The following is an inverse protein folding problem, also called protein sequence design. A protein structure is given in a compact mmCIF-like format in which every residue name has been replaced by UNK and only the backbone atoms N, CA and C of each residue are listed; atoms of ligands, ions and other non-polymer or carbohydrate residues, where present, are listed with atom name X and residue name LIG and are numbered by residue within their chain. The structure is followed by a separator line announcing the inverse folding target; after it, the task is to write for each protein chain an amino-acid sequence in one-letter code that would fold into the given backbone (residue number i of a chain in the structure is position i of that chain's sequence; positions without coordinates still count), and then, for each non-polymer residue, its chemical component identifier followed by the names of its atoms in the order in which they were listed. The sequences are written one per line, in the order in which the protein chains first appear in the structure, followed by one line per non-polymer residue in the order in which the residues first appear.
data_IF_454686783724
#
_entry.id   IF_454686783724
#
_cell.length_a   1.000
_cell.length_b   1.000
_cell.length_c   1.000
_cell.angle_alpha   90.00
_cell.angle_beta   90.00
_cell.angle_gamma   90.00
#
_symmetry.space_group_name_H-M   'P 1'
#
loop_
_entity.id
_entity.type
_entity.pdbx_description
1 polymer ?
#
# COMPACT_ATOMS: atom_id res chain seq x y z
N UNK A 1 -0.39 3.95 -18.46
CA UNK A 1 -0.89 4.40 -20.03
C UNK A 1 -0.05 5.62 -19.98
N UNK A 2 0.22 6.41 -19.55
CA UNK A 2 0.90 7.92 -20.08
C UNK A 2 2.26 7.34 -20.74
N UNK A 3 2.99 6.75 -20.21
CA UNK A 3 4.49 6.30 -20.78
C UNK A 3 4.23 6.07 -22.11
N UNK A 4 3.19 5.17 -22.78
CA UNK A 4 3.25 4.77 -23.68
C UNK A 4 2.67 5.73 -25.13
N UNK A 5 1.54 6.37 -24.37
CA UNK A 5 1.37 7.70 -25.24
C UNK A 5 2.64 8.31 -25.53
N UNK A 6 3.99 8.89 -24.54
CA UNK A 6 4.80 9.57 -25.19
C UNK A 6 5.78 8.53 -25.68
N UNK A 7 5.79 7.44 -25.55
CA UNK A 7 6.76 6.68 -26.24
C UNK A 7 6.27 6.37 -27.80
N UNK A 8 5.04 6.73 -28.07
CA UNK A 8 4.11 6.83 -29.27
C UNK A 8 4.56 7.78 -30.35
N UNK A 9 4.73 9.23 -29.21
CA UNK A 9 5.40 10.21 -29.85
C UNK A 9 6.62 10.42 -30.05
N UNK A 10 7.91 10.19 -28.95
CA UNK A 10 9.21 10.63 -28.91
C UNK A 10 9.94 9.30 -29.04
N UNK A 11 9.14 7.75 -29.67
CA UNK A 11 10.10 6.62 -29.16
C UNK A 11 10.14 6.40 -27.95
N UNK A 12 10.05 5.09 -27.54
CA UNK A 12 10.31 4.14 -26.35
C UNK A 12 11.51 4.00 -26.46
N UNK A 13 11.39 2.42 -25.72
CA UNK A 13 12.60 1.82 -25.24
C UNK A 13 12.78 1.19 -26.97
N UNK A 14 13.97 0.71 -27.49
CA UNK A 14 13.99 0.09 -28.60
C UNK A 14 14.32 -1.66 -27.95
N UNK A 15 13.93 -2.03 -26.85
CA UNK A 15 13.53 -3.26 -26.16
C UNK A 15 12.74 -3.57 -25.40
N UNK A 16 11.95 -4.86 -25.51
CA UNK A 16 10.50 -5.57 -25.17
C UNK A 16 10.24 -5.06 -23.87
N UNK A 17 9.59 -5.12 -22.94
CA UNK A 17 9.67 -5.13 -21.66
C UNK A 17 9.11 -6.44 -21.36
N UNK A 18 10.17 -6.78 -20.28
CA UNK A 18 10.41 -7.88 -19.70
C UNK A 18 8.93 -8.30 -18.44
N UNK A 19 8.15 -9.45 -18.69
CA UNK A 19 6.95 -10.10 -17.87
C UNK A 19 7.62 -10.93 -16.73
N UNK A 20 6.46 -10.58 -15.69
CA UNK A 20 6.90 -11.24 -14.60
C UNK A 20 7.44 -12.46 -14.49
N UNK A 21 7.05 -13.55 -15.30
CA UNK A 21 6.97 -14.69 -15.50
C UNK A 21 8.53 -14.93 -16.13
N UNK A 22 8.85 -13.76 -17.49
CA UNK A 22 9.98 -13.85 -18.03
C UNK A 22 11.35 -13.32 -17.03
N UNK A 23 11.00 -12.43 -15.87
CA UNK A 23 11.94 -11.93 -14.63
C UNK A 23 12.38 -13.12 -14.48
N UNK A 24 11.39 -13.86 -13.75
CA UNK A 24 11.30 -15.03 -12.59
C UNK A 24 12.41 -15.95 -13.71
N UNK A 25 11.81 -16.74 -15.04
CA UNK A 25 13.12 -16.97 -15.45
C UNK A 25 14.16 -16.88 -15.58
N UNK A 26 14.67 -15.58 -15.96
CA UNK A 26 15.77 -14.79 -15.55
C UNK A 26 16.75 -14.90 -14.59
N UNK A 27 15.83 -14.74 -13.28
CA UNK A 27 16.45 -14.71 -11.67
C UNK A 27 17.17 -16.16 -11.51
N UNK A 28 15.98 -17.07 -11.93
CA UNK A 28 16.19 -18.76 -12.01
C UNK A 28 17.57 -18.86 -12.99
N UNK A 29 17.57 -18.50 -14.30
CA UNK A 29 18.89 -18.72 -15.15
C UNK A 29 19.99 -18.34 -14.78
N UNK A 30 20.30 -17.45 -14.26
CA UNK A 30 21.56 -16.47 -13.49
C UNK A 30 22.32 -16.99 -11.63
N UNK A 31 20.64 -17.07 -11.38
CA UNK A 31 20.83 -18.08 -9.97
C UNK A 31 21.68 -19.08 -10.19
N UNK A 32 21.17 -20.37 -11.25
CA UNK A 32 22.02 -21.38 -11.68
C UNK A 32 23.36 -20.59 -12.49
N UNK A 33 23.60 -19.85 -13.27
CA UNK A 33 25.01 -19.67 -13.92
C UNK A 33 25.82 -18.95 -12.55
N UNK A 34 25.64 -18.55 -11.88
CA UNK A 34 26.27 -17.91 -10.64
C UNK A 34 26.23 -18.69 -9.46
N UNK A 35 26.08 -20.01 -9.51
CA UNK A 35 25.68 -20.96 -8.57
C UNK A 35 27.35 -21.19 -7.53
N UNK A 36 28.19 -21.26 -8.52
CA UNK A 36 29.31 -20.91 -7.59
C UNK A 36 30.25 -20.24 -6.79
N UNK A 37 29.04 -18.59 -6.92
CA UNK A 37 29.70 -17.48 -6.84
C UNK A 37 28.92 -17.43 -5.32
N UNK A 38 27.59 -17.94 -4.89
CA UNK A 38 26.78 -17.83 -4.22
C UNK A 38 26.99 -18.71 -3.18
N UNK A 39 26.60 -18.04 -1.52
CA UNK A 39 27.23 -19.11 -0.26
C UNK A 39 26.27 -19.20 -0.39
N UNK A 40 25.30 -18.98 0.40
CA UNK A 40 23.94 -19.52 0.70
C UNK A 40 22.46 -19.35 -0.02
N UNK A 41 22.17 -18.71 -0.99
CA UNK A 41 21.15 -18.53 -1.82
C UNK A 41 21.26 -19.87 -2.81
N UNK A 42 22.61 -19.85 -3.16
CA UNK A 42 22.65 -20.77 -4.28
C UNK A 42 22.02 -22.53 -4.38
N UNK A 43 21.46 -22.91 -3.07
CA UNK A 43 20.99 -23.99 -3.00
C UNK A 43 19.49 -23.89 -2.95
N UNK A 44 18.95 -22.45 -2.66
CA UNK A 44 17.32 -22.28 -2.20
C UNK A 44 16.93 -21.82 -3.55
N UNK A 45 17.71 -20.77 -4.20
CA UNK A 45 16.97 -20.47 -5.63
C UNK A 45 16.46 -21.73 -6.52
N UNK A 46 16.68 -22.91 -6.07
CA UNK A 46 16.03 -23.85 -6.91
C UNK A 46 14.96 -24.12 -6.14
N UNK A 47 13.99 -23.70 -5.67
CA UNK A 47 12.39 -23.70 -5.23
C UNK A 47 12.09 -22.24 -5.91
N UNK A 48 10.24 -22.66 -6.75
CA UNK A 48 10.00 -21.80 -6.74
C UNK A 48 9.64 -20.56 -6.02
N UNK A 49 9.30 -20.99 -4.92
CA UNK A 49 9.00 -19.87 -3.80
C UNK A 49 10.26 -18.80 -3.59
N UNK A 50 11.25 -19.15 -3.93
CA UNK A 50 12.44 -18.61 -3.49
C UNK A 50 13.03 -17.81 -4.68
N UNK A 51 12.94 -18.19 -5.83
CA UNK A 51 12.94 -17.22 -6.85
C UNK A 51 12.09 -15.86 -7.05
N UNK A 52 10.62 -16.43 -6.53
CA UNK A 52 9.16 -15.31 -6.75
C UNK A 52 9.40 -14.28 -5.82
N UNK A 53 10.70 -14.51 -4.86
CA UNK A 53 11.08 -13.68 -3.36
C UNK A 53 12.27 -13.08 -4.00
N UNK A 54 13.15 -13.55 -4.61
CA UNK A 54 14.57 -12.92 -4.74
C UNK A 54 13.91 -11.74 -6.63
N UNK A 55 12.51 -12.29 -7.42
CA UNK A 55 12.75 -11.36 -8.21
C UNK A 55 11.63 -9.94 -7.52
N UNK A 56 10.95 -10.31 -6.52
CA UNK A 56 10.45 -9.43 -5.78
C UNK A 56 11.46 -8.54 -5.61
N UNK A 57 12.45 -8.89 -4.34
CA UNK A 57 13.50 -8.30 -3.80
C UNK A 57 14.07 -7.30 -5.16
N UNK A 58 14.60 -8.08 -6.06
CA UNK A 58 14.85 -7.18 -7.13
C UNK A 58 14.26 -5.81 -7.86
N UNK A 59 13.10 -6.39 -7.74
CA UNK A 59 11.98 -5.61 -8.32
C UNK A 59 12.11 -3.88 -7.41
N UNK A 60 11.47 -4.10 -5.74
CA UNK A 60 11.56 -3.24 -4.81
C UNK A 60 13.67 -2.64 -4.73
N UNK A 61 14.10 -3.47 -4.88
CA UNK A 61 15.44 -2.32 -4.72
C UNK A 61 15.49 -1.40 -6.19
N UNK A 62 15.34 -1.87 -7.10
CA UNK A 62 14.91 -1.01 -8.50
C UNK A 62 14.10 -0.02 -8.70
N UNK A 63 13.08 -0.31 -7.56
CA UNK A 63 11.82 0.90 -7.12
C UNK A 63 12.62 1.91 -6.51
N UNK A 64 13.31 1.71 -5.53
CA UNK A 64 14.02 2.10 -4.77
C UNK A 64 15.44 2.83 -5.30
N UNK A 65 15.82 2.79 -6.47
CA UNK A 65 16.92 3.07 -6.99
C UNK A 65 18.62 3.09 -6.28
N UNK A 66 18.20 1.60 -5.86
CA UNK A 66 19.18 0.80 -4.94
C UNK A 66 20.02 0.10 -6.06
N UNK A 67 21.55 0.32 -6.24
CA UNK A 67 22.65 -0.39 -7.21
C UNK A 67 23.04 -1.18 -6.53
N UNK A 68 23.13 -2.58 -7.35
CA UNK A 68 23.91 -4.03 -6.56
C UNK A 68 25.17 -3.30 -5.92
N UNK A 69 25.90 -2.28 -6.16
CA UNK A 69 27.29 -1.94 -5.84
C UNK A 69 26.33 -1.85 -4.09
N UNK A 70 25.81 -1.19 -3.92
CA UNK A 70 25.02 -0.27 -2.33
C UNK A 70 24.97 -1.91 -1.29
N UNK A 71 24.63 -2.88 -2.00
CA UNK A 71 24.26 -4.54 -1.69
C UNK A 71 25.62 -4.75 -0.76
N UNK A 72 26.87 -4.48 -1.66
CA UNK A 72 28.33 -5.17 -1.44
C UNK A 72 28.27 -4.17 0.10
N UNK A 73 28.49 -2.64 -0.67
CA UNK A 73 28.64 -1.52 1.14
C UNK A 73 27.83 -1.90 1.87
N UNK A 74 26.64 -2.46 2.03
CA UNK A 74 25.88 -2.71 3.58
C UNK A 74 26.10 -4.35 3.62
N UNK A 75 26.47 -5.01 2.91
CA UNK A 75 27.30 -5.98 3.28
C UNK A 75 28.35 -5.82 4.29
N UNK A 76 29.32 -5.08 3.80
CA UNK A 76 30.55 -4.59 4.47
C UNK A 76 30.19 -4.10 6.34
N UNK A 77 29.07 -3.31 6.24
CA UNK A 77 28.61 -2.68 7.12
C UNK A 77 27.98 -3.49 8.42
N UNK A 78 27.53 -4.58 8.39
CA UNK A 78 26.72 -5.68 9.15
C UNK A 78 27.48 -6.10 9.65
N UNK A 79 28.63 -5.65 10.08
CA UNK A 79 29.82 -6.36 11.29
C UNK A 79 29.82 -7.89 11.39
N UNK A 80 29.37 -8.13 12.77
CA UNK A 80 28.94 -9.41 13.68
C UNK A 80 27.87 -10.22 12.73
N UNK A 81 26.94 -9.33 12.06
CA UNK A 81 25.41 -10.66 11.29
C UNK A 81 25.88 -11.07 9.76
N UNK A 82 26.96 -12.21 10.21
CA UNK A 82 27.62 -12.98 9.14
C UNK A 82 26.72 -13.37 7.74
N UNK A 83 25.46 -14.12 8.43
CA UNK A 83 24.29 -14.72 7.86
C UNK A 83 23.32 -13.36 6.94
N UNK A 84 23.86 -12.44 7.04
CA UNK A 84 23.26 -11.20 6.72
C UNK A 84 24.12 -10.51 5.63
N UNK A 85 25.03 -10.50 6.09
CA UNK A 85 26.00 -10.33 4.96
C UNK A 85 26.15 -10.95 3.76
N UNK A 86 26.46 -12.44 4.37
CA UNK A 86 26.41 -13.14 2.70
C UNK A 86 25.23 -13.34 2.09
N UNK A 87 24.05 -13.20 2.67
CA UNK A 87 22.93 -13.17 1.71
C UNK A 87 22.80 -11.45 0.84
N UNK A 88 23.01 -10.45 1.73
CA UNK A 88 23.33 -9.32 0.86
C UNK A 88 24.35 -9.52 -0.60
N UNK A 89 25.72 -10.08 0.08
CA UNK A 89 26.39 -10.33 -0.74
C UNK A 89 25.85 -11.45 -2.05
N UNK A 90 25.47 -12.10 -1.73
CA UNK A 90 24.56 -13.81 -2.95
C UNK A 90 23.14 -12.60 -3.47
N UNK A 91 22.69 -11.78 -3.07
CA UNK A 91 21.65 -10.96 -3.75
C UNK A 91 22.69 -9.43 -4.76
N UNK A 92 23.06 -9.15 -4.53
CA UNK A 92 24.38 -8.55 -4.94
C UNK A 92 24.40 -9.28 -6.35
N UNK A 93 25.00 -10.46 -6.45
CA UNK A 93 25.82 -11.21 -7.80
C UNK A 93 24.69 -11.70 -8.39
N UNK A 94 23.27 -11.63 -7.83
CA UNK A 94 22.29 -11.62 -8.47
C UNK A 94 21.79 -11.15 -9.36
N UNK A 95 21.59 -9.86 -8.58
CA UNK A 95 20.89 -8.80 -9.40
C UNK A 95 21.84 -8.09 -10.17
N UNK A 96 23.00 -8.15 -9.88
CA UNK A 96 24.32 -8.00 -10.94
C UNK A 96 23.84 -8.84 -12.39
N UNK A 97 24.22 -9.84 -12.26
CA UNK A 97 23.70 -10.59 -13.66
C UNK A 97 22.65 -10.78 -13.91
N UNK A 98 21.34 -10.43 -13.44
CA UNK A 98 20.19 -9.88 -13.70
C UNK A 98 20.32 -9.11 -14.73
N UNK A 99 20.68 -7.72 -13.88
CA UNK A 99 21.03 -6.54 -15.26
C UNK A 99 21.71 -6.95 -16.13
N UNK A 100 23.25 -7.05 -16.21
CA UNK A 100 23.89 -7.57 -17.07
C UNK A 100 23.08 -9.08 -18.19
N UNK A 101 22.23 -9.45 -17.76
CA UNK A 101 21.41 -10.73 -18.90
C UNK A 101 20.48 -9.51 -19.52
N UNK A 102 19.94 -8.62 -18.71
CA UNK A 102 19.07 -7.28 -19.47
C UNK A 102 19.57 -6.47 -20.66
N UNK A 103 20.83 -6.22 -20.54
CA UNK A 103 21.30 -5.50 -21.13
C UNK A 103 20.97 -5.22 -22.67
N UNK A 104 21.02 -4.53 -23.20
CA UNK A 104 20.07 -4.73 -24.97
C UNK A 104 19.61 -5.69 -25.26
N UNK A 105 19.05 -6.06 -24.09
CA UNK A 105 17.66 -7.24 -24.68
C UNK A 105 16.09 -7.03 -24.25
N UNK A 106 16.47 -6.31 -23.24
CA UNK A 106 14.68 -6.22 -22.36
C UNK A 106 15.35 -4.87 -21.63
N UNK A 107 13.80 -4.39 -21.09
CA UNK A 107 13.71 -3.70 -19.88
C UNK A 107 12.64 -4.24 -18.99
N UNK A 108 12.32 -3.73 -17.77
CA UNK A 108 11.80 -4.37 -16.58
C UNK A 108 10.51 -3.08 -16.50
N UNK A 109 9.23 -3.31 -16.03
CA UNK A 109 7.99 -2.17 -15.87
C UNK A 109 8.69 -1.14 -15.04
N UNK A 110 10.26 -1.86 -14.16
CA UNK A 110 10.52 0.01 -13.43
C UNK A 110 11.80 0.69 -14.22
N UNK A 111 12.17 0.08 -15.53
CA UNK A 111 12.59 0.56 -15.94
C UNK A 111 11.89 1.31 -16.77
N UNK A 112 11.24 1.40 -17.31
CA UNK A 112 9.85 2.04 -18.20
C UNK A 112 9.60 3.70 -17.54
N UNK A 113 9.75 3.38 -16.43
CA UNK A 113 9.64 4.91 -15.86
C UNK A 113 11.10 6.11 -15.63
N UNK A 114 11.89 5.24 -15.86
CA UNK A 114 13.19 6.29 -15.85
C UNK A 114 12.96 5.80 -17.26
N UNK A 115 13.45 5.34 -18.37
CA UNK A 115 12.67 5.73 -19.44
C UNK A 115 11.51 6.79 -20.39
N UNK A 116 10.85 6.67 -19.46
CA UNK A 116 9.77 7.65 -19.57
C UNK A 116 10.08 8.94 -18.79
N UNK A 117 10.64 9.29 -17.65
CA UNK A 117 11.96 10.50 -17.43
C UNK A 117 12.89 11.06 -18.25
N UNK A 118 13.48 10.28 -19.08
CA UNK A 118 14.14 10.71 -20.14
C UNK A 118 13.94 10.79 -21.14
N UNK A 119 12.43 11.08 -21.39
CA UNK A 119 11.76 10.99 -22.81
C UNK A 119 10.70 12.01 -22.51
N UNK A 120 10.39 12.75 -21.09
CA UNK A 120 9.51 13.84 -21.27
C UNK A 120 10.01 14.96 -21.59
N UNK A 121 10.95 15.79 -21.35
CA UNK A 121 11.34 17.09 -22.46
C UNK A 121 11.36 16.53 -23.54
N UNK A 122 10.98 15.74 -24.63
CA UNK A 122 11.24 15.87 -25.95
C UNK A 122 9.49 15.84 -26.11
N UNK A 123 8.61 15.35 -24.99
CA UNK A 123 7.61 15.44 -25.17
C UNK A 123 6.71 16.86 -25.55
N UNK A 124 5.76 17.06 -26.72
CA UNK A 124 5.11 18.16 -27.12
C UNK A 124 3.73 17.88 -26.07
N UNK A 125 3.29 16.68 -26.12
CA UNK A 125 1.77 16.54 -25.06
C UNK A 125 2.02 16.64 -23.84
N UNK A 126 3.60 17.13 -23.25
CA UNK A 126 3.73 17.09 -21.76
C UNK A 126 3.49 19.10 -21.27
N UNK A 127 4.42 19.60 -22.46
CA UNK A 127 4.82 20.61 -22.67
C UNK A 127 3.26 21.67 -22.47
N UNK A 128 3.43 22.16 -21.29
CA UNK A 128 2.24 23.35 -21.32
C UNK A 128 1.04 22.57 -20.97
N UNK A 129 0.75 21.11 -20.58
CA UNK A 129 -0.16 20.68 -19.92
C UNK A 129 -0.72 20.75 -18.40
N UNK A 130 -1.85 20.19 -17.79
CA UNK A 130 -1.97 20.32 -17.02
C UNK A 130 -2.65 18.57 -16.42
N UNK A 131 -1.63 18.70 -15.44
CA UNK A 131 -1.33 16.64 -14.70
C UNK A 131 -2.16 16.52 -13.56
N UNK A 132 -3.15 16.29 -13.59
CA UNK A 132 -3.79 15.79 -12.14
C UNK A 132 -3.09 14.05 -12.19
N UNK A 133 -2.60 14.14 -10.43
CA UNK A 133 -2.43 12.45 -9.90
C UNK A 133 -3.22 12.49 -8.72
N UNK A 134 -4.08 11.36 -9.19
CA UNK A 134 -4.74 11.03 -8.10
C UNK A 134 -4.94 9.31 -7.78
N UNK A 135 -5.52 9.50 -5.98
CA UNK A 135 -5.22 8.20 -5.64
C UNK A 135 -4.09 7.71 -5.06
N UNK A 136 -2.87 8.73 -4.92
CA UNK A 136 -1.19 7.90 -4.40
C UNK A 136 -1.80 7.86 -2.99
N UNK A 137 -0.99 7.09 -2.10
CA UNK A 137 -0.69 7.06 -0.69
C UNK A 137 1.04 7.24 -0.85
N UNK A 138 1.40 7.02 -1.52
CA UNK A 138 3.16 7.59 -1.31
C UNK A 138 3.69 7.07 -3.04
N UNK A 139 4.80 7.82 -2.89
CA UNK A 139 5.88 7.45 -4.24
C UNK A 139 6.83 6.95 -3.89
N UNK A 140 7.93 6.17 -4.62
CA UNK A 140 8.93 5.47 -4.91
C UNK A 140 9.84 6.84 -5.77
N UNK A 141 11.01 6.13 -5.23
CA UNK A 141 12.40 7.26 -5.64
C UNK A 141 11.94 7.34 -7.16
N UNK A 142 11.84 6.45 -8.02
CA UNK A 142 11.30 6.68 -9.35
C UNK A 142 10.50 7.48 -9.45
N UNK A 143 9.38 7.15 -9.22
CA UNK A 143 8.12 7.99 -9.61
C UNK A 143 7.98 9.64 -8.66
N UNK A 144 8.98 10.02 -7.83
CA UNK A 144 9.45 11.34 -7.44
C UNK A 144 9.90 11.68 -8.37
N UNK A 145 11.30 11.00 -8.79
CA UNK A 145 11.75 11.62 -10.05
C UNK A 145 11.35 11.99 -11.53
N UNK A 146 10.30 11.20 -11.68
CA UNK A 146 8.89 11.21 -12.96
C UNK A 146 8.25 12.79 -12.57
N UNK A 147 8.18 13.08 -11.24
CA UNK A 147 7.31 14.14 -11.00
C UNK A 147 8.04 15.66 -10.86
N UNK A 148 9.64 15.17 -10.53
CA UNK A 148 10.27 16.42 -10.58
C UNK A 148 10.41 16.97 -11.97
N UNK A 149 10.28 16.13 -13.10
CA UNK A 149 10.77 16.24 -14.16
C UNK A 149 9.09 16.72 -14.67
N UNK A 150 7.62 16.68 -14.23
CA UNK A 150 6.33 17.44 -14.24
C UNK A 150 6.00 18.10 -14.32
N UNK A 151 7.11 18.47 -12.84
CA UNK A 151 7.15 20.03 -12.01
C UNK A 151 7.65 21.41 -12.97
N UNK A 152 8.74 20.95 -14.15
CA UNK A 152 9.49 21.59 -14.72
C UNK A 152 8.44 21.96 -16.05
N UNK A 153 7.96 20.83 -16.81
CA UNK A 153 7.65 20.84 -18.15
C UNK A 153 6.12 21.32 -17.97
N UNK A 154 5.17 20.89 -17.18
CA UNK A 154 3.64 21.42 -17.21
C UNK A 154 2.91 22.68 -16.65
N UNK A 155 2.27 22.83 -17.28
CA UNK A 155 1.74 24.25 -16.51
C UNK A 155 1.36 24.68 -15.07
N UNK A 156 0.77 22.73 -15.03
CA UNK A 156 0.58 22.87 -13.97
C UNK A 156 -0.08 21.52 -13.41
N UNK A 157 0.62 20.99 -12.40
CA UNK A 157 0.34 19.63 -11.76
C UNK A 157 -0.48 19.58 -10.42
N UNK A 158 -1.26 18.71 -10.28
CA UNK A 158 -2.24 18.80 -9.14
C UNK A 158 -1.88 17.25 -8.53
N UNK A 159 -1.45 17.29 -6.63
CA UNK A 159 -1.77 16.34 -6.83
C UNK A 159 -2.67 15.74 -5.50
N UNK A 160 -3.58 14.94 -5.58
CA UNK A 160 -4.70 14.83 -4.23
C UNK A 160 -3.77 14.36 -3.48
N UNK A 161 -4.04 14.68 -2.29
CA UNK A 161 -3.99 13.99 -0.85
C UNK A 161 -5.15 13.74 -0.03
N UNK A 162 -5.21 12.54 0.56
CA UNK A 162 -6.13 12.29 2.08
C UNK A 162 -5.72 12.50 3.12
N UNK A 163 -6.55 13.84 3.70
CA UNK A 163 -5.80 14.38 5.00
C UNK A 163 -7.11 14.86 5.75
N UNK A 164 -7.27 14.70 6.61
CA UNK A 164 -7.96 14.96 7.77
C UNK A 164 -7.92 16.85 8.20
N UNK A 165 -9.27 17.47 7.89
CA UNK A 165 -8.88 19.42 7.36
C UNK A 165 -8.28 19.66 9.00
N UNK A 166 -8.25 19.48 9.92
CA UNK A 166 -7.82 19.12 11.21
C UNK A 166 -5.95 19.07 11.64
N UNK A 167 -5.63 18.33 10.54
CA UNK A 167 -4.22 18.09 10.53
C UNK A 167 -3.48 19.10 9.49
N UNK A 168 -2.19 19.92 9.98
CA UNK A 168 -1.22 20.32 9.51
C UNK A 168 -0.47 19.83 8.87
N UNK A 169 -0.66 19.88 7.05
CA UNK A 169 -0.03 19.08 5.99
C UNK A 169 1.27 18.89 6.42
N UNK A 170 2.00 20.05 6.93
CA UNK A 170 3.51 20.49 6.72
C UNK A 170 4.15 19.88 7.91
N UNK A 171 3.55 19.35 9.23
CA UNK A 171 3.81 19.13 9.98
C UNK A 171 5.26 17.79 10.25
N UNK A 172 5.73 17.62 10.69
CA UNK A 172 6.43 16.45 10.97
C UNK A 172 5.80 15.46 10.86
N UNK A 173 5.59 14.26 9.87
CA UNK A 173 5.28 12.98 10.02
C UNK A 173 5.85 12.19 11.18
N UNK A 174 4.70 11.58 12.37
CA UNK A 174 4.88 11.09 13.06
C UNK A 174 4.63 9.46 13.09
N UNK A 175 5.26 8.11 12.91
CA UNK A 175 4.63 7.01 12.34
C UNK A 175 4.13 6.91 12.85
N UNK A 176 3.04 6.15 14.53
CA UNK A 176 1.82 5.93 14.81
C UNK A 176 0.79 6.96 14.52
N UNK A 177 0.43 8.05 13.95
CA UNK A 177 -0.10 8.92 13.68
C UNK A 177 -0.94 8.55 12.46
N UNK A 178 -2.14 8.31 11.84
CA UNK A 178 -3.15 8.39 11.24
C UNK A 178 -2.88 8.15 9.78
N UNK A 179 -2.69 10.27 9.65
CA UNK A 179 -1.94 10.48 8.21
C UNK A 179 -0.50 10.45 8.39
N UNK A 180 0.40 9.56 9.01
CA UNK A 180 1.95 9.97 9.01
C UNK A 180 2.71 9.43 7.37
N UNK A 181 1.65 8.79 6.61
CA UNK A 181 2.08 9.00 5.35
C UNK A 181 1.97 9.88 4.33
N UNK A 182 0.60 10.87 4.45
CA UNK A 182 0.04 11.70 4.05
C UNK A 182 0.82 12.85 4.07
N UNK A 183 1.27 13.12 5.67
CA UNK A 183 2.37 14.03 5.68
C UNK A 183 3.95 13.43 4.67
N UNK A 184 4.50 12.59 5.40
CA UNK A 184 5.10 11.94 4.47
C UNK A 184 5.28 12.48 3.12
N UNK A 185 4.47 12.00 2.43
CA UNK A 185 3.76 12.48 1.10
C UNK A 185 4.28 13.82 0.59
N UNK A 186 3.74 14.71 1.79
CA UNK A 186 3.77 16.02 1.45
C UNK A 186 5.02 16.63 1.49
N UNK A 187 5.52 16.16 2.34
CA UNK A 187 7.03 16.20 2.43
C UNK A 187 8.20 16.17 1.11
N UNK A 188 8.37 14.92 0.74
CA UNK A 188 8.62 14.17 -0.30
C UNK A 188 7.90 15.32 -1.67
N UNK A 189 6.84 15.53 -1.26
CA UNK A 189 6.56 16.22 -2.57
C UNK A 189 7.53 17.75 -3.14
N UNK A 190 7.06 18.08 -1.59
CA UNK A 190 7.31 19.98 -1.37
C UNK A 190 8.87 19.79 -1.88
N UNK A 191 9.72 19.04 -1.12
CA UNK A 191 11.21 18.55 -1.73
C UNK A 191 11.18 18.38 -3.26
N UNK A 192 10.30 17.78 -3.59
CA UNK A 192 10.91 17.40 -5.20
C UNK A 192 10.45 18.66 -5.54
N UNK A 193 9.80 19.35 -5.41
CA UNK A 193 9.27 21.04 -6.23
C UNK A 193 10.37 22.26 -6.12
N UNK A 194 10.72 21.91 -4.70
CA UNK A 194 11.88 22.62 -4.90
C UNK A 194 13.32 22.48 -5.16
N UNK A 195 13.30 21.17 -5.60
CA UNK A 195 14.61 20.99 -6.60
C UNK A 195 14.12 20.56 -7.90
N UNK A 196 12.47 21.02 -8.18
CA UNK A 196 12.68 21.39 -9.90
C UNK A 196 12.59 22.91 -9.75
N UNK A 197 12.58 23.89 -8.92
CA UNK A 197 12.47 25.27 -8.87
C UNK A 197 11.07 25.37 -9.26
N UNK A 198 9.81 24.81 -8.89
CA UNK A 198 8.47 24.72 -9.19
C UNK A 198 7.75 25.18 -8.18
N UNK A 199 7.17 26.55 -8.08
CA UNK A 199 6.37 27.39 -6.89
C UNK A 199 5.19 26.53 -6.84
N UNK A 200 5.21 26.44 -5.17
CA UNK A 200 3.84 25.50 -4.98
C UNK A 200 2.67 26.71 -4.34
N UNK A 201 2.01 26.35 -5.25
CA UNK A 201 0.53 27.12 -4.25
C UNK A 201 -0.36 26.85 -3.21
N UNK A 202 -1.21 27.31 -2.71
CA UNK A 202 -1.49 26.84 -1.52
C UNK A 202 -2.23 25.84 -1.65
N UNK A 203 -2.64 24.98 -1.02
CA UNK A 203 -3.40 23.95 -0.52
C UNK A 203 -4.78 24.49 -0.97
N UNK A 204 -5.46 23.52 -1.50
CA UNK A 204 -7.10 23.62 -2.00
C UNK A 204 -7.81 22.29 -0.95
N UNK A 205 -8.76 22.71 0.24
CA UNK A 205 -9.26 21.90 0.35
C UNK A 205 -10.83 21.33 -0.04
N UNK A 206 -10.75 20.35 -0.43
CA UNK A 206 -11.88 19.82 -1.60
C UNK A 206 -13.06 19.23 -0.07
N UNK A 207 -13.49 20.25 -0.06
CA UNK A 207 -14.58 19.63 1.58
C UNK A 207 -16.06 19.23 0.70
N UNK A 208 -16.54 18.07 1.36
CA UNK A 208 -17.84 17.71 0.85
C UNK A 208 -18.81 18.60 1.52
N UNK A 209 -19.81 19.12 0.62
CA UNK A 209 -20.79 20.03 1.12
C UNK A 209 -22.00 19.57 1.39
N UNK A 210 -22.08 20.21 3.06
CA UNK A 210 -23.27 19.64 4.10
C UNK A 210 -22.84 18.33 5.10
N UNK A 211 -22.79 17.27 4.28
CA UNK A 211 -22.64 16.25 5.26
C UNK A 211 -21.71 15.19 4.77
N UNK A 212 -20.90 14.83 5.66
CA UNK A 212 -19.94 13.46 5.63
C UNK A 212 -20.79 12.14 5.45
N UNK A 213 -19.89 11.21 5.44
CA UNK A 213 -20.60 9.96 5.20
C UNK A 213 -21.56 9.62 5.87
N UNK A 214 -21.51 9.82 7.08
CA UNK A 214 -22.45 9.11 8.08
C UNK A 214 -23.14 10.76 8.17
N UNK A 215 -24.44 10.06 8.92
CA UNK A 215 -25.11 11.01 9.61
C UNK A 215 -24.93 11.67 10.38
N UNK A 216 -24.85 13.35 10.86
CA UNK A 216 -24.31 13.85 11.55
C UNK A 216 -24.68 13.47 12.98
N UNK A 217 -23.89 13.09 14.04
CA UNK A 217 -24.13 12.91 15.75
C UNK A 217 -24.44 11.70 16.00
N UNK A 218 -24.94 10.52 14.47
CA UNK A 218 -24.28 9.03 14.73
C UNK A 218 -23.46 8.30 14.96
N UNK A 219 -23.85 7.11 15.61
CA UNK A 219 -21.97 6.55 16.26
C UNK A 219 -21.16 6.55 15.56
N UNK A 220 -21.37 6.25 13.65
CA UNK A 220 -20.36 6.53 12.86
C UNK A 220 -19.72 7.69 12.96
N UNK A 221 -20.41 8.38 12.50
CA UNK A 221 -19.95 9.95 12.68
C UNK A 221 -19.16 9.99 14.10
N UNK A 222 -19.46 9.93 15.00
CA UNK A 222 -18.41 9.84 16.10
C UNK A 222 -17.50 8.95 16.15
N UNK A 223 -17.63 7.80 15.76
CA UNK A 223 -16.39 6.70 15.23
C UNK A 223 -14.98 7.58 14.57
N UNK A 224 -15.68 7.43 13.15
CA UNK A 224 -14.47 8.81 12.23
C UNK A 224 -13.97 9.62 12.98
N UNK A 225 -14.89 10.55 13.78
CA UNK A 225 -14.41 12.04 14.63
C UNK A 225 -13.26 11.53 15.38
N UNK A 226 -13.37 10.34 15.67
CA UNK A 226 -12.49 10.16 16.81
C UNK A 226 -11.54 8.91 17.01
N UNK A 227 -11.84 8.49 15.61
CA UNK A 227 -11.04 6.60 15.84
C UNK A 227 -9.38 7.15 15.62
N UNK A 228 -8.35 6.72 16.41
CA UNK A 228 -6.90 6.68 16.14
C UNK A 228 -6.49 8.19 16.70
N UNK A 229 -7.33 8.66 17.50
CA UNK A 229 -7.65 10.22 17.69
C UNK A 229 -6.94 10.06 19.39
N UNK A 230 -5.68 10.52 20.04
CA UNK A 230 -5.70 10.36 21.09
C UNK A 230 -5.76 11.63 21.96
N UNK A 231 -6.69 11.79 22.34
CA UNK A 231 -7.31 13.08 23.30
C UNK A 231 -7.76 13.03 24.24
N UNK A 232 -7.17 13.69 25.51
CA UNK A 232 -7.44 14.16 26.96
C UNK A 232 -9.45 13.82 27.15
N UNK A 233 -9.74 14.14 26.01
CA UNK A 233 -11.33 14.25 26.26
C UNK A 233 -11.90 12.52 26.37
N UNK A 234 -12.24 12.11 27.47
CA UNK A 234 -13.18 11.54 27.38
C UNK A 234 -14.80 11.45 26.67
N UNK A 235 -14.81 9.89 26.47
CA UNK A 235 -16.06 9.96 26.21
C UNK A 235 -17.78 10.46 26.53
N UNK A 236 -17.43 12.37 26.53
CA UNK A 236 -18.60 12.66 26.97
C UNK A 236 -20.21 12.12 26.20
N UNK A 237 -20.42 10.68 25.98
CA UNK A 237 -21.82 10.07 25.45
C UNK A 237 -22.80 10.78 26.20
N UNK A 238 -23.56 11.50 25.76
CA UNK A 238 -24.98 11.74 25.65
C UNK A 238 -25.41 10.59 25.10
N UNK A 239 -25.54 9.20 25.72
CA UNK A 239 -25.84 7.84 24.36
C UNK A 239 -25.12 6.41 25.25
N UNK A 240 -24.47 6.46 26.20
CA UNK A 240 -24.06 5.03 26.71
C UNK A 240 -25.12 5.06 27.95
N UNK A 241 -26.19 5.18 28.23
CA UNK A 241 -26.90 4.78 29.15
C UNK A 241 -26.11 3.91 30.33
N UNK A 242 -26.00 4.11 31.25
CA UNK A 242 -25.19 3.09 32.13
C UNK A 242 -25.65 2.08 32.72
N UNK A 243 -26.03 0.97 31.96
CA UNK A 243 -26.84 0.02 32.24
C UNK A 243 -26.76 -0.19 34.27
N UNK A 244 -28.24 0.01 34.59
CA UNK A 244 -28.38 0.34 36.44
C UNK A 244 -27.81 -1.45 36.58
N UNK A 245 -26.31 -0.94 37.43
CA UNK A 245 -25.89 -2.09 38.31
C UNK A 245 -26.80 -2.87 39.59
N UNK A 246 -27.99 -3.45 38.73
CA UNK A 246 -28.75 -4.54 39.73
C UNK A 246 -28.31 -5.73 39.35
N UNK A 247 -27.83 -6.40 40.42
CA UNK A 247 -27.17 -7.90 40.38
C UNK A 247 -28.90 -8.83 40.48
N UNK A 248 -28.55 -9.33 39.40
CA UNK A 248 -29.16 -10.70 39.18
C UNK A 248 -28.10 -11.41 38.02
N UNK A 249 -28.02 -12.95 38.19
CA UNK A 249 -27.63 -13.81 37.90
C UNK A 249 -27.39 -14.17 36.45
N UNK A 250 -26.71 -14.23 35.62
CA UNK A 250 -26.22 -14.53 34.31
C UNK A 250 -27.05 -16.23 34.27
N UNK A 251 -28.48 -16.43 33.74
CA UNK A 251 -29.23 -17.58 33.08
C UNK A 251 -28.52 -17.80 31.93
N UNK A 252 -27.22 -18.84 31.64
CA UNK A 252 -27.28 -19.76 30.45
C UNK A 252 -28.41 -19.50 30.18
N UNK A 253 -28.74 -18.99 28.84
CA UNK A 253 -29.93 -19.26 28.10
C UNK A 253 -29.72 -18.39 26.42
N UNK A 254 -29.42 -19.74 25.28
CA UNK A 254 -29.56 -19.20 24.26
C UNK A 254 -30.78 -18.88 24.18
N UNK A 255 -30.46 -17.20 23.94
CA UNK A 255 -31.22 -16.13 23.57
C UNK A 255 -30.74 -15.83 22.15
N UNK A 256 -30.47 -15.45 21.06
CA UNK A 256 -30.48 -14.59 20.23
C UNK A 256 -31.37 -13.13 20.62
N UNK A 257 -30.81 -12.42 21.26
CA UNK A 257 -31.70 -11.05 22.04
C UNK A 257 -31.73 -10.13 20.69
N UNK A 258 -32.78 -9.60 20.31
CA UNK A 258 -32.94 -9.19 19.17
C UNK A 258 -32.30 -7.92 18.76
N UNK A 259 -32.10 -7.96 17.82
CA UNK A 259 -31.83 -6.62 17.27
C UNK A 259 -32.84 -5.63 17.16
N UNK A 260 -33.08 -4.90 18.07
CA UNK A 260 -33.74 -3.70 18.14
C UNK A 260 -32.95 -2.89 18.18
N UNK A 261 -31.77 -2.44 17.44
CA UNK A 261 -30.90 -1.36 17.17
C UNK A 261 -31.20 -0.86 16.13
N UNK A 262 -32.24 -0.41 15.28
CA UNK A 262 -31.97 0.70 14.16
C UNK A 262 -30.86 1.95 13.86
N UNK A 263 -30.53 2.22 15.12
CA UNK A 263 -29.78 3.39 15.63
C UNK A 263 -28.57 2.78 15.59
N UNK A 264 -27.87 1.94 16.23
CA UNK A 264 -26.33 1.77 16.65
C UNK A 264 -25.48 1.02 15.61
N UNK A 265 -24.70 1.84 14.77
CA UNK A 265 -24.18 1.20 13.78
C UNK A 265 -22.90 0.43 13.97
N UNK A 266 -22.46 0.04 15.34
CA UNK A 266 -21.36 -0.77 15.86
C UNK A 266 -21.94 -1.87 16.54
N UNK A 267 -21.60 -2.90 16.08
CA UNK A 267 -22.13 -4.23 17.16
C UNK A 267 -20.26 -5.02 17.66
N UNK A 268 -20.09 -5.23 18.69
CA UNK A 268 -19.18 -6.13 19.09
C UNK A 268 -19.14 -7.25 19.73
N UNK A 269 -19.10 -8.46 19.22
CA UNK A 269 -19.13 -9.67 19.29
C UNK A 269 -18.11 -10.48 19.77
N UNK A 270 -18.12 -11.48 20.87
CA UNK A 270 -16.95 -12.33 21.55
C UNK A 270 -17.10 -13.86 20.82
N UNK A 271 -16.13 -14.59 20.06
CA UNK A 271 -16.54 -15.65 19.77
C UNK A 271 -15.04 -16.39 20.44
N UNK A 272 -15.53 -17.82 20.92
CA UNK A 272 -14.38 -18.75 21.47
C UNK A 272 -12.61 -18.93 20.93
N UNK A 273 -13.07 -18.89 19.41
CA UNK A 273 -11.94 -19.24 18.70
C UNK A 273 -11.70 -18.47 16.72
N UNK A 274 -11.36 -18.31 16.08
CA UNK A 274 -11.18 -17.78 14.99
C UNK A 274 -12.00 -18.39 13.67
N UNK A 275 -12.32 -19.71 13.95
CA UNK A 275 -13.30 -20.29 13.08
C UNK A 275 -14.82 -20.08 13.44
N UNK A 276 -15.17 -20.12 14.67
CA UNK A 276 -16.33 -19.57 15.65
C UNK A 276 -16.68 -18.36 15.05
N UNK A 277 -15.28 -17.44 15.48
CA UNK A 277 -15.80 -15.80 14.72
C UNK A 277 -16.70 -15.98 12.99
N UNK A 278 -15.37 -16.58 12.53
CA UNK A 278 -16.28 -16.48 10.68
C UNK A 278 -17.35 -17.01 10.73
N UNK A 279 -17.39 -18.51 11.06
CA UNK A 279 -19.05 -18.99 11.18
C UNK A 279 -20.13 -17.94 11.40
N UNK A 280 -19.81 -17.15 12.72
CA UNK A 280 -20.74 -16.20 12.97
C UNK A 280 -21.01 -14.93 12.45
N UNK A 281 -19.88 -14.43 11.81
CA UNK A 281 -19.60 -13.41 10.63
C UNK A 281 -20.38 -14.02 9.04
N UNK A 282 -20.41 -14.70 9.02
CA UNK A 282 -20.95 -15.64 7.47
C UNK A 282 -22.33 -15.40 8.02
N UNK A 283 -22.92 -15.77 8.60
CA UNK A 283 -24.12 -16.33 9.55
C UNK A 283 -24.95 -14.55 9.43
N UNK A 284 -24.16 -13.73 10.04
CA UNK A 284 -24.82 -12.09 10.04
C UNK A 284 -25.08 -12.00 8.80
N UNK A 285 -23.95 -12.08 8.02
CA UNK A 285 -24.00 -12.00 6.73
C UNK A 285 -25.15 -12.37 5.50
N UNK A 286 -25.10 -13.36 6.03
CA UNK A 286 -26.51 -13.83 5.39
C UNK A 286 -28.00 -13.40 5.93
N UNK A 287 -27.93 -13.14 6.97
CA UNK A 287 -29.11 -12.76 7.42
C UNK A 287 -29.27 -11.36 6.78
N UNK A 288 -28.17 -10.20 6.80
CA UNK A 288 -28.44 -9.05 6.63
C UNK A 288 -28.94 -9.41 4.95
N UNK A 289 -28.09 -10.17 4.24
CA UNK A 289 -28.47 -10.38 2.78
C UNK A 289 -29.71 -10.90 2.61
N UNK A 290 -30.88 -11.80 3.21
CA UNK A 290 -31.71 -12.33 3.44
C UNK A 290 -33.36 -11.10 4.00
N UNK A 291 -32.86 -10.69 5.05
CA UNK A 291 -34.02 -10.05 5.80
C UNK A 291 -33.62 -8.43 5.52
N UNK A 292 -32.42 -7.94 5.36
CA UNK A 292 -32.30 -6.45 5.17
C UNK A 292 -32.29 -5.91 3.64
N UNK A 293 -32.40 -6.72 2.77
CA UNK A 293 -32.04 -6.93 1.10
C UNK A 293 -30.82 -6.22 1.24
N UNK A 294 -29.55 -6.45 1.50
CA UNK A 294 -28.45 -5.93 1.07
C UNK A 294 -27.63 -7.23 0.12
N UNK A 295 -26.73 -6.40 -0.16
CA UNK A 295 -25.93 -7.97 -1.55
C UNK A 295 -24.34 -7.71 -0.94
N UNK A 296 -24.52 -9.55 -1.18
CA UNK A 296 -22.48 -9.73 -1.04
C UNK A 296 -21.57 -8.76 -0.77
N UNK A 297 -21.77 -7.96 -2.22
CA UNK A 297 -21.11 -6.99 -2.31
C UNK A 297 -20.36 -5.60 -1.66
N UNK A 298 -21.79 -5.54 -0.88
CA UNK A 298 -22.02 -4.63 0.32
C UNK A 298 -21.18 -4.38 1.80
N UNK A 299 -20.65 -6.23 1.87
CA UNK A 299 -19.60 -6.49 2.72
C UNK A 299 -18.29 -6.13 2.60
N UNK A 300 -17.35 -6.17 3.89
CA UNK A 300 -15.90 -6.01 3.93
C UNK A 300 -15.87 -7.01 5.11
N UNK A 301 -15.08 -8.04 4.74
CA UNK A 301 -14.39 -8.39 6.24
C UNK A 301 -12.73 -8.08 6.34
N UNK A 302 -12.22 -7.68 7.41
CA UNK A 302 -11.03 -7.16 7.45
C UNK A 302 -10.14 -7.61 8.53
N UNK A 303 -9.30 -8.37 9.00
CA UNK A 303 -8.37 -9.21 9.67
C UNK A 303 -7.36 -8.39 9.60
N UNK A 304 -6.55 -8.66 10.77
CA UNK A 304 -5.05 -7.76 11.25
C UNK A 304 -3.91 -9.61 10.53
N UNK A 305 -4.20 -10.43 10.83
CA UNK A 305 -3.98 -11.59 10.23
C UNK A 305 -4.27 -13.02 9.68
N UNK A 306 -3.98 -13.02 8.48
CA UNK A 306 -4.38 -13.41 7.48
C UNK A 306 -3.66 -14.96 7.50
N UNK A 307 -2.64 -14.83 8.41
CA UNK A 307 -1.93 -16.25 8.37
C UNK A 307 -2.96 -17.55 9.44
N UNK A 308 -3.63 -16.47 10.14
CA UNK A 308 -5.03 -17.57 11.40
C UNK A 308 -5.82 -17.83 10.99
N UNK A 309 -6.49 -16.99 9.89
CA UNK A 309 -7.70 -17.00 9.35
C UNK A 309 -8.06 -17.19 8.60
N UNK A 310 -6.66 -17.34 7.29
CA UNK A 310 -6.93 -17.54 5.87
C UNK A 310 -7.33 -18.90 5.34
N UNK A 311 -6.99 -20.03 6.23
CA UNK A 311 -7.55 -21.18 5.84
C UNK A 311 -9.50 -21.36 6.43
N UNK A 312 -9.67 -21.02 7.41
CA UNK A 312 -10.99 -21.00 7.55
C UNK A 312 -11.79 -20.27 6.51
N UNK A 313 -11.25 -18.66 6.44
CA UNK A 313 -12.12 -18.00 5.54
C UNK A 313 -12.34 -18.68 3.89
N UNK A 314 -11.33 -19.05 3.29
CA UNK A 314 -11.40 -19.92 2.56
C UNK A 314 -12.54 -21.09 2.88
N UNK A 315 -12.40 -22.10 3.29
CA UNK A 315 -13.37 -23.20 3.92
C UNK A 315 -14.90 -22.80 4.20
N UNK A 316 -15.01 -21.50 4.49
CA UNK A 316 -16.05 -20.99 5.09
C UNK A 316 -16.98 -20.15 4.42
N UNK A 317 -16.07 -19.35 3.83
CA UNK A 317 -17.04 -18.53 2.76
C UNK A 317 -17.08 -19.38 1.72
N UNK A 318 -16.21 -20.35 0.55
CA UNK A 318 -17.17 -21.12 -0.37
C UNK A 318 -17.88 -22.17 -0.38
N UNK A 319 -18.39 -22.17 1.21
CA UNK A 319 -19.54 -23.13 1.31
C UNK A 319 -21.01 -22.21 1.32
N UNK A 320 -20.81 -21.02 1.09
CA UNK A 320 -21.74 -19.77 1.57
C UNK A 320 -22.45 -19.36 0.46
#
# INVERSE_FOLDING_TARGET
RLAYRIFEETGGSLYPVLEETGKSLVVKRVAQEKKKELTILGSTLKRTGAVSQMKSLISELKQYQIAPSELDAWAEETGEKKLLAAKLKDTGVIYRAFEEYLENRYVTAEDVLEVLAGKLEESALIKNSEVLVDGFTGFTPVQIGVLGKLFRLCAKVYVTIIMDEREDPYKKAIPHQLFAMSRQLVQQLMKAADEAGCPVEPEIWVRRSGHGRFQPGSTMDQLEQRLFRYGKRGFSGNGIEKRPESGTEAKTGNSAAGYEAKQQGIYISVAPNPRAELEETVRLIRRMVREDGMRYQDFAVLTGDLSVYGTYAREIFEKC
#
